data_IF_740498633380
#
_entry.id   IF_740498633380
#
_cell.length_a   1.000
_cell.length_b   1.000
_cell.length_c   1.000
_cell.angle_alpha   90.00
_cell.angle_beta   90.00
_cell.angle_gamma   90.00
#
_symmetry.space_group_name_H-M   'P 1'
#
loop_
_entity.id
_entity.type
_entity.pdbx_description
1 polymer ?
#
# COMPACT_ATOMS: atom_id res chain seq x y z
N UNK A 1 -13.40 19.99 13.13
CA UNK A 1 -11.91 19.55 13.43
C UNK A 1 -11.63 18.67 11.91
N UNK A 2 -10.59 19.15 11.44
CA UNK A 2 -9.83 18.96 10.11
C UNK A 2 -8.20 18.41 10.66
N UNK A 3 -8.27 17.54 10.12
CA UNK A 3 -6.98 16.62 10.01
C UNK A 3 -6.01 16.21 9.06
N UNK A 4 -4.61 16.78 8.77
CA UNK A 4 -3.94 16.12 7.36
C UNK A 4 -3.15 15.25 7.94
N UNK A 5 -2.87 14.00 7.24
CA UNK A 5 -1.65 13.26 7.26
C UNK A 5 -1.22 13.87 6.54
N UNK A 6 0.37 13.43 6.69
CA UNK A 6 1.53 13.47 5.73
C UNK A 6 2.48 11.89 5.56
N UNK A 7 1.15 11.40 4.70
CA UNK A 7 2.12 9.35 4.23
C UNK A 7 3.07 9.68 2.74
N UNK A 8 3.66 10.10 2.67
CA UNK A 8 5.06 9.76 1.91
C UNK A 8 5.14 8.45 1.28
N UNK A 9 5.38 8.10 0.51
CA UNK A 9 5.70 6.72 -0.29
C UNK A 9 4.63 6.13 -1.02
N UNK A 10 4.97 4.85 -1.47
CA UNK A 10 3.76 3.81 -2.68
C UNK A 10 2.69 3.66 -2.35
N UNK A 11 2.19 3.00 -3.17
CA UNK A 11 0.49 2.33 -2.46
C UNK A 11 0.84 1.83 -1.77
N UNK A 12 1.52 0.63 -1.34
CA UNK A 12 1.92 -0.09 -0.01
C UNK A 12 1.80 0.25 1.51
N UNK A 13 2.59 1.70 1.13
CA UNK A 13 2.66 2.42 2.62
C UNK A 13 1.08 3.26 2.70
N UNK A 14 0.65 3.77 1.96
CA UNK A 14 -0.45 4.42 1.71
C UNK A 14 -1.36 2.92 2.60
N UNK A 15 -1.60 1.93 2.41
CA UNK A 15 -2.63 1.07 2.69
C UNK A 15 -2.07 0.44 4.15
N UNK A 16 -0.70 0.35 4.03
CA UNK A 16 -0.35 0.14 5.75
C UNK A 16 -1.17 1.62 6.75
N UNK A 17 -0.94 2.64 6.32
CA UNK A 17 -1.57 3.58 7.03
C UNK A 17 -3.51 3.51 7.25
N UNK A 18 -3.97 2.57 6.93
CA UNK A 18 -5.33 2.81 6.54
C UNK A 18 -5.67 2.61 8.05
N UNK A 19 -4.88 1.18 8.99
CA UNK A 19 -5.76 1.24 9.75
C UNK A 19 -5.10 2.12 11.17
N UNK A 20 -4.08 3.07 11.28
CA UNK A 20 -4.53 4.57 11.77
C UNK A 20 -5.31 5.61 11.29
N UNK A 21 -5.48 5.75 9.99
CA UNK A 21 -7.17 6.43 9.54
C UNK A 21 -8.23 5.98 10.06
N UNK A 22 -8.03 4.83 10.25
CA UNK A 22 -9.95 3.87 10.63
C UNK A 22 -9.97 4.43 12.05
N UNK A 23 -9.11 4.06 12.81
CA UNK A 23 -8.71 4.61 14.22
C UNK A 23 -8.77 6.26 14.29
N UNK A 24 -8.48 6.74 14.14
CA UNK A 24 -8.46 8.35 13.72
C UNK A 24 -9.92 8.98 13.80
N UNK A 25 -10.05 8.22 12.34
CA UNK A 25 -11.78 8.28 12.03
C UNK A 25 -12.58 8.05 12.82
N UNK A 26 -12.49 6.63 13.76
CA UNK A 26 -13.46 5.87 14.61
C UNK A 26 -13.32 7.28 16.01
N UNK A 27 -11.73 7.53 16.40
CA UNK A 27 -12.15 8.65 17.90
C UNK A 27 -12.65 9.87 17.65
N UNK A 28 -12.77 10.39 16.25
CA UNK A 28 -12.98 11.82 15.33
C UNK A 28 -14.18 11.21 14.09
N UNK A 29 -15.35 11.27 14.73
CA UNK A 29 -16.35 10.51 13.57
C UNK A 29 -16.64 12.06 12.26
N UNK A 30 -16.37 12.99 13.10
CA UNK A 30 -16.82 14.33 12.69
C UNK A 30 -16.20 14.77 12.00
N UNK A 31 -14.77 14.41 12.39
CA UNK A 31 -13.41 15.33 11.37
C UNK A 31 -13.46 14.97 10.17
N UNK A 32 -12.98 16.09 9.20
CA UNK A 32 -12.65 15.97 8.02
C UNK A 32 -10.59 15.29 7.98
N UNK A 33 -10.83 14.14 7.11
CA UNK A 33 -9.10 13.93 7.34
C UNK A 33 -8.72 14.19 5.84
N UNK A 34 -8.00 14.67 6.02
CA UNK A 34 -7.42 14.82 4.25
C UNK A 34 -5.56 14.38 4.21
N UNK A 35 -5.49 13.91 3.17
CA UNK A 35 -3.93 13.17 3.25
C UNK A 35 -3.05 13.73 2.42
N UNK A 36 -1.76 14.33 2.60
CA UNK A 36 -1.01 14.41 1.64
C UNK A 36 -0.16 13.53 0.78
N UNK A 37 -0.41 13.07 -0.32
CA UNK A 37 0.33 11.52 -0.95
C UNK A 37 0.64 12.09 -2.02
N UNK A 38 2.01 10.71 -2.43
CA UNK A 38 2.74 11.00 -3.84
C UNK A 38 1.56 11.33 -4.84
N UNK A 39 1.75 11.81 -6.02
CA UNK A 39 1.12 11.37 -7.44
C UNK A 39 0.61 9.91 -7.71
N UNK A 40 1.71 9.17 -7.40
CA UNK A 40 1.59 8.23 -8.20
C UNK A 40 1.22 7.01 -6.92
N UNK A 41 0.59 7.41 -5.71
CA UNK A 41 0.06 6.15 -4.74
C UNK A 41 -1.49 7.31 -3.93
N UNK A 42 -1.73 8.06 -5.06
CA UNK A 42 -3.14 8.63 -4.88
C UNK A 42 -4.38 7.99 -5.08
N UNK A 43 -4.39 6.58 -5.97
CA UNK A 43 -5.66 5.52 -6.21
C UNK A 43 -5.27 4.65 -5.52
N UNK A 44 -4.61 4.76 -4.20
CA UNK A 44 -4.86 3.72 -3.12
C UNK A 44 -6.10 4.53 -2.50
N UNK A 45 -6.48 5.66 -2.27
CA UNK A 45 -7.30 6.04 -1.55
C UNK A 45 -8.88 5.81 -2.24
N UNK A 46 -8.97 5.45 -3.17
CA UNK A 46 -10.00 4.90 -4.04
C UNK A 46 -10.74 4.18 -2.79
N UNK A 47 -10.06 3.25 -2.63
CA UNK A 47 -10.69 2.12 -1.25
C UNK A 47 -10.53 2.45 0.09
N UNK A 48 -10.18 3.58 0.46
CA UNK A 48 -10.53 4.25 1.83
C UNK A 48 -11.61 5.06 1.88
N UNK A 49 -12.47 4.85 3.25
CA UNK A 49 -13.53 5.57 3.47
C UNK A 49 -13.41 6.25 4.76
N UNK A 50 -12.20 6.35 4.81
CA UNK A 50 -11.94 7.14 6.12
C UNK A 50 -11.34 8.55 6.27
N UNK A 51 -11.09 9.04 4.26
CA UNK A 51 -10.27 10.04 4.00
C UNK A 51 -11.36 10.78 3.38
N UNK A 52 -11.35 11.99 3.32
CA UNK A 52 -12.05 12.76 2.65
C UNK A 52 -11.91 13.82 1.90
N UNK A 53 -10.37 13.93 1.58
CA UNK A 53 -9.79 14.21 -0.01
C UNK A 53 -7.85 13.96 0.61
N UNK A 54 -7.36 14.24 -1.05
CA UNK A 54 -6.18 13.85 -1.05
C UNK A 54 -5.23 15.52 -1.32
N UNK A 55 -4.12 15.57 -1.06
CA UNK A 55 -3.40 16.54 -1.53
C UNK A 55 -2.00 16.07 -2.36
N UNK A 56 -2.12 16.34 -3.74
CA UNK A 56 -0.92 15.74 -4.58
C UNK A 56 0.49 16.84 -3.84
N UNK A 57 1.95 15.78 -3.33
CA UNK A 57 3.03 16.41 -3.16
C UNK A 57 3.97 15.11 -3.52
N UNK A 58 4.92 15.53 -4.61
CA UNK A 58 6.19 14.78 -4.66
C UNK A 58 7.29 14.88 -3.89
N UNK A 59 7.15 13.97 -2.53
CA UNK A 59 7.96 14.26 -1.63
C UNK A 59 9.59 13.58 -1.85
N UNK A 60 9.64 12.77 -3.33
CA UNK A 60 10.71 12.15 -3.80
C UNK A 60 11.17 13.36 -4.89
N UNK A 61 10.62 14.21 -5.40
CA UNK A 61 10.98 14.87 -6.07
C UNK A 61 12.17 15.78 -5.84
N UNK A 62 12.66 16.41 -6.60
CA UNK A 62 13.74 17.94 -6.56
C UNK A 62 12.64 19.28 -6.51
N UNK A 63 12.11 18.88 -5.08
CA UNK A 63 11.22 20.53 -4.77
C UNK A 63 11.78 21.36 -4.35
N UNK A 64 11.42 22.42 -5.73
CA UNK A 64 11.96 24.07 -5.29
C UNK A 64 11.23 24.24 -4.13
N UNK A 65 11.67 25.41 -3.59
CA UNK A 65 10.98 26.74 -2.16
C UNK A 65 10.15 26.74 -3.00
N UNK A 66 9.33 27.24 -4.65
CA UNK A 66 7.95 27.28 -4.37
C UNK A 66 6.92 26.06 -4.15
N UNK A 67 7.53 25.48 -4.68
CA UNK A 67 6.92 23.85 -3.98
C UNK A 67 6.12 23.54 -3.01
N UNK A 68 7.17 23.68 -2.25
CA UNK A 68 7.39 23.59 -0.48
C UNK A 68 6.35 24.75 -0.13
N UNK A 69 6.38 25.88 -0.97
CA UNK A 69 5.92 27.50 -0.36
C UNK A 69 4.10 27.16 -1.31
N UNK A 70 3.90 26.27 -1.79
CA UNK A 70 2.60 25.98 -2.28
C UNK A 70 1.82 25.59 -1.24
N UNK A 71 2.25 23.29 -1.33
CA UNK A 71 2.15 23.10 -0.25
C UNK A 71 1.84 23.46 1.37
N UNK A 72 2.25 24.49 1.70
CA UNK A 72 2.56 25.16 2.77
C UNK A 72 0.80 25.93 2.45
N UNK A 73 0.45 26.41 1.66
CA UNK A 73 -0.11 27.64 1.16
C UNK A 73 -1.47 27.03 1.55
N UNK A 74 -1.68 25.99 0.62
CA UNK A 74 -3.02 24.98 0.99
C UNK A 74 -3.26 24.13 1.96
N UNK A 75 -1.81 23.61 2.93
CA UNK A 75 -2.56 23.42 4.32
C UNK A 75 -2.97 24.57 5.26
N UNK A 76 -2.44 25.77 4.74
CA UNK A 76 -3.12 26.90 5.88
C UNK A 76 -4.03 27.23 5.44
N UNK A 77 -4.80 27.50 4.29
CA UNK A 77 -6.10 27.88 3.86
C UNK A 77 -6.82 26.88 4.29
N UNK A 78 -6.65 25.75 4.63
CA UNK A 78 -7.79 24.63 4.96
C UNK A 78 -7.62 24.40 6.42
N UNK A 79 -7.17 25.24 7.40
CA UNK A 79 -6.96 25.72 8.54
C UNK A 79 -7.31 23.94 9.41
N UNK A 80 -6.46 23.10 9.16
CA UNK A 80 -6.15 21.95 10.01
C UNK A 80 -5.61 22.37 11.33
N UNK A 81 -6.51 21.79 12.39
CA UNK A 81 -6.24 21.42 13.87
C UNK A 81 -5.22 20.19 14.34
N UNK A 82 -4.91 19.62 13.59
CA UNK A 82 -4.17 18.45 14.01
C UNK A 82 -3.70 17.58 12.55
N UNK A 83 -2.38 17.51 12.52
CA UNK A 83 -1.17 17.25 11.57
C UNK A 83 -1.00 15.81 12.14
N UNK A 84 -0.45 14.55 11.37
CA UNK A 84 -0.08 13.17 11.98
C UNK A 84 1.01 12.87 10.31
N UNK A 85 2.46 12.99 10.90
CA UNK A 85 3.40 13.16 9.93
C UNK A 85 4.37 11.62 10.15
N UNK A 86 4.46 10.75 9.35
CA UNK A 86 5.37 9.39 8.84
C UNK A 86 6.77 10.68 8.69
N UNK A 87 6.83 11.74 8.34
CA UNK A 87 8.01 12.22 7.83
C UNK A 87 9.01 11.94 9.28
N UNK A 88 10.42 11.70 8.86
CA UNK A 88 11.71 11.52 10.32
C UNK A 88 12.68 12.42 9.87
N UNK A 89 12.26 13.43 8.69
CA UNK A 89 13.80 14.36 8.72
C UNK A 89 13.29 15.93 9.20
N UNK A 90 14.11 16.40 9.60
CA UNK A 90 14.18 17.58 9.91
C UNK A 90 13.30 18.96 9.33
N UNK A 91 13.81 19.06 8.22
CA UNK A 91 12.70 19.38 7.03
C UNK A 91 11.71 19.23 7.11
N UNK A 92 10.67 18.43 7.51
CA UNK A 92 9.47 17.82 7.74
C UNK A 92 8.96 18.54 8.75
N UNK A 93 9.33 18.02 10.10
CA UNK A 93 9.21 18.84 11.02
C UNK A 93 8.74 20.56 11.46
N UNK A 94 9.93 21.09 10.71
CA UNK A 94 10.39 22.51 10.57
C UNK A 94 9.22 22.96 9.14
N UNK A 95 8.68 22.46 8.17
CA UNK A 95 7.87 22.58 7.51
C UNK A 95 6.20 22.36 8.54
N UNK A 96 5.75 21.03 8.93
CA UNK A 96 4.75 21.49 10.10
C UNK A 96 5.14 22.68 10.89
N UNK A 97 6.12 22.91 11.65
CA UNK A 97 5.89 23.73 12.03
C UNK A 97 5.12 25.22 11.55
N UNK A 98 5.69 25.54 9.98
CA UNK A 98 5.53 26.79 9.40
C UNK A 98 3.96 26.09 8.69
N UNK A 99 3.26 25.26 8.90
CA UNK A 99 2.06 25.31 8.64
C UNK A 99 1.17 26.27 9.78
N UNK A 100 1.84 26.33 10.82
CA UNK A 100 1.25 27.04 12.25
C UNK A 100 -0.20 25.87 12.75
N UNK A 101 -0.01 24.90 11.95
CA UNK A 101 -1.08 23.96 13.32
C UNK A 101 -0.98 23.53 14.65
N UNK A 102 -1.62 23.47 15.53
CA UNK A 102 -1.47 23.83 17.00
C UNK A 102 -0.86 22.33 17.29
N UNK A 103 -1.80 21.25 16.81
CA UNK A 103 -1.51 19.52 17.25
C UNK A 103 0.03 19.29 15.59
N UNK A 104 0.66 18.98 16.21
CA UNK A 104 1.93 18.24 15.15
C UNK A 104 2.04 16.87 15.62
N UNK A 105 1.84 15.72 15.72
CA UNK A 105 2.42 14.64 16.00
C UNK A 105 3.28 13.99 14.98
N UNK A 106 4.59 13.56 15.05
CA UNK A 106 5.44 12.57 14.44
C UNK A 106 6.32 11.53 15.78
N UNK A 107 7.38 11.14 14.49
CA UNK A 107 8.40 10.42 15.21
C UNK A 107 8.93 10.93 16.04
N UNK A 108 9.55 10.55 17.21
CA UNK A 108 10.77 11.25 18.01
C UNK A 108 12.43 10.48 17.35
N UNK A 109 13.21 11.01 18.28
CA UNK A 109 14.79 10.34 17.92
C UNK A 109 15.37 10.91 16.52
N UNK A 110 14.56 12.31 15.61
CA UNK A 110 15.21 13.14 14.59
C UNK A 110 15.26 14.89 15.44
N UNK A 111 16.01 15.41 14.78
CA UNK A 111 16.15 17.09 14.93
C UNK A 111 14.54 17.56 14.47
N UNK A 112 13.94 16.81 13.74
CA UNK A 112 12.36 17.54 13.38
C UNK A 112 11.74 17.42 14.54
N UNK A 113 11.70 16.32 15.55
CA UNK A 113 11.18 16.33 16.74
C UNK A 113 10.79 17.51 17.76
N UNK A 114 11.80 18.68 17.50
CA UNK A 114 11.80 20.38 18.20
C UNK A 114 10.46 20.59 17.80
N UNK A 115 10.13 20.76 16.11
CA UNK A 115 8.86 21.33 15.92
C UNK A 115 7.80 20.63 16.28
N UNK A 116 7.68 19.44 16.69
CA UNK A 116 6.45 18.40 16.65
C UNK A 116 5.85 19.15 18.34
N UNK A 117 4.56 18.81 18.42
CA UNK A 117 3.67 18.94 19.81
C UNK A 117 3.57 17.94 20.42
N UNK A 118 3.70 16.66 19.81
CA UNK A 118 3.61 15.37 20.53
C UNK A 118 4.83 14.23 19.90
N UNK A 119 5.94 13.72 20.20
CA UNK A 119 6.69 12.99 19.46
C UNK A 119 6.36 11.62 19.94
N UNK A 120 6.05 10.72 19.74
CA UNK A 120 6.10 9.55 19.53
C UNK A 120 7.48 8.18 19.40
N UNK A 121 7.76 7.43 20.29
CA UNK A 121 9.17 6.44 19.71
C UNK A 121 8.83 5.64 18.45
N UNK A 122 9.61 5.90 17.61
CA UNK A 122 9.69 4.72 16.94
C UNK A 122 10.18 3.69 17.30
N UNK A 123 9.46 2.75 16.91
CA UNK A 123 9.85 0.91 17.00
C UNK A 123 9.75 0.58 15.83
N UNK A 124 10.97 0.29 14.79
CA UNK A 124 11.17 -0.41 13.71
C UNK A 124 10.97 -1.61 13.77
N UNK A 125 11.12 -2.87 14.57
CA UNK A 125 11.09 -4.07 14.71
C UNK A 125 10.02 -5.12 14.82
N UNK A 126 8.98 -3.66 14.26
CA UNK A 126 7.47 -4.57 14.16
C UNK A 126 6.88 -4.69 12.91
N UNK A 127 5.45 -4.88 12.47
CA UNK A 127 4.59 -4.52 11.93
C UNK A 127 4.37 -3.23 11.57
N UNK A 128 4.98 -3.22 9.63
CA UNK A 128 4.57 -1.62 9.31
C UNK A 128 3.33 -0.35 9.76
N UNK A 129 2.20 -1.33 9.96
CA UNK A 129 0.76 -0.67 9.82
C UNK A 129 0.74 -0.41 11.44
N UNK A 130 1.38 -1.88 12.25
CA UNK A 130 1.35 -1.11 13.73
C UNK A 130 2.39 0.23 14.00
N UNK A 131 3.51 0.41 13.27
CA UNK A 131 4.63 1.07 13.28
C UNK A 131 3.93 2.55 13.14
N UNK A 132 3.27 2.61 11.90
CA UNK A 132 2.36 3.91 11.40
C UNK A 132 1.17 4.11 12.79
N UNK A 133 0.45 2.83 13.18
CA UNK A 133 -0.30 2.86 14.61
C UNK A 133 -0.30 4.36 15.64
N UNK A 134 1.21 3.64 15.94
CA UNK A 134 1.70 3.78 17.05
C UNK A 134 2.02 5.22 17.05
N UNK A 135 1.86 6.14 16.04
CA UNK A 135 1.20 7.81 16.15
C UNK A 135 0.52 8.01 16.81
N UNK A 136 -0.72 6.92 16.81
CA UNK A 136 -2.09 7.68 18.30
C UNK A 136 -1.79 8.36 19.24
N UNK A 137 -0.73 7.05 19.49
CA UNK A 137 -0.38 7.24 20.98
C UNK A 137 -0.35 8.77 21.42
N UNK A 138 0.81 9.32 20.04
CA UNK A 138 0.31 11.24 20.63
C UNK A 138 -0.53 11.73 21.05
N UNK A 139 -1.78 11.00 20.77
CA UNK A 139 -3.14 11.63 20.81
C UNK A 139 -4.07 10.86 21.60
N UNK A 140 -3.42 10.29 22.84
CA UNK A 140 -3.46 9.89 23.56
C UNK A 140 -4.81 8.69 23.46
N UNK A 141 -4.71 7.90 21.86
CA UNK A 141 -5.33 6.87 21.73
C UNK A 141 -4.06 5.20 21.57
N UNK A 142 -4.65 4.98 22.78
CA UNK A 142 -3.73 3.34 23.14
C UNK A 142 -4.45 2.14 22.37
N UNK A 143 -5.33 2.46 21.86
CA UNK A 143 -5.81 0.90 20.98
C UNK A 143 -4.98 -0.13 19.95
N UNK A 144 -5.27 -1.05 20.17
CA UNK A 144 -4.12 -2.46 19.55
C UNK A 144 -4.48 -1.85 18.10
N UNK A 145 -3.51 -1.71 17.15
CA UNK A 145 -3.40 -1.96 15.69
C UNK A 145 -4.43 -2.44 15.09
N UNK A 146 -6.05 -2.22 14.43
CA UNK A 146 -6.51 -2.82 13.64
C UNK A 146 -5.76 -3.72 12.79
N UNK A 147 -6.59 -4.61 12.27
CA UNK A 147 -6.39 -5.19 10.95
C UNK A 147 -6.39 -4.64 9.58
N UNK A 148 -5.50 -4.34 8.60
CA UNK A 148 -5.68 -3.69 7.55
C UNK A 148 -6.94 -4.38 6.89
N UNK A 149 -7.95 -3.66 6.76
CA UNK A 149 -9.11 -3.48 5.58
C UNK A 149 -8.85 -2.37 4.35
N UNK A 150 -9.95 -2.55 3.81
CA UNK A 150 -10.48 -1.78 2.84
C UNK A 150 -11.85 -1.93 2.38
N UNK A 151 -11.97 -0.98 1.30
CA UNK A 151 -13.49 -0.80 0.70
C UNK A 151 -13.26 -1.13 -0.46
N UNK A 152 -13.61 -2.47 -1.44
CA UNK A 152 -13.90 -2.32 -2.62
C UNK A 152 -15.05 -1.62 -3.05
N UNK A 153 -15.41 -0.20 -3.91
CA UNK A 153 -16.58 -0.05 -4.56
C UNK A 153 -17.24 -1.13 -5.00
N UNK A 154 -18.75 -1.16 -5.55
CA UNK A 154 -19.48 -2.13 -6.06
C UNK A 154 -19.20 -2.39 -7.35
N UNK A 155 -18.99 -1.09 -8.09
CA UNK A 155 -18.87 -0.98 -9.50
C UNK A 155 -17.31 -1.73 -9.79
N UNK A 156 -16.41 -1.80 -9.14
CA UNK A 156 -15.17 -2.21 -9.40
C UNK A 156 -15.57 -4.41 -8.76
N UNK A 157 -16.58 -4.68 -8.21
CA UNK A 157 -16.49 -5.99 -8.13
C UNK A 157 -17.71 -6.54 -9.01
N UNK A 158 -17.87 -5.43 -10.13
CA UNK A 158 -18.71 -6.12 -11.09
C UNK A 158 -17.82 -6.10 -12.45
N UNK A 159 -16.78 -5.00 -12.43
CA UNK A 159 -16.13 -5.49 -13.54
C UNK A 159 -15.34 -6.71 -13.32
N UNK A 160 -14.83 -6.94 -11.98
CA UNK A 160 -14.07 -8.14 -11.49
C UNK A 160 -15.16 -9.50 -11.89
N UNK A 161 -16.23 -9.20 -12.22
CA UNK A 161 -17.00 -10.41 -12.46
C UNK A 161 -17.10 -10.81 -14.05
N UNK A 162 -17.13 -9.42 -14.77
CA UNK A 162 -16.87 -9.05 -16.13
C UNK A 162 -15.94 -10.02 -16.67
N UNK A 163 -15.09 -9.42 -15.95
CA UNK A 163 -13.25 -9.60 -16.08
C UNK A 163 -13.48 -11.34 -15.87
N UNK A 164 -13.77 -12.05 -14.53
CA UNK A 164 -14.05 -13.16 -14.54
C UNK A 164 -14.35 -14.44 -15.74
N UNK A 165 -15.64 -13.73 -16.20
CA UNK A 165 -16.02 -14.03 -17.61
C UNK A 165 -15.43 -14.01 -18.64
N UNK A 166 -15.01 -13.11 -19.40
CA UNK A 166 -13.62 -12.64 -20.40
C UNK A 166 -12.73 -14.00 -20.17
N UNK A 167 -12.58 -14.24 -19.04
CA UNK A 167 -10.93 -14.97 -18.55
C UNK A 167 -11.75 -16.67 -18.62
N UNK A 168 -12.61 -16.82 -18.62
CA UNK A 168 -13.37 -18.29 -18.45
C UNK A 168 -13.18 -18.88 -17.09
N UNK A 169 -13.68 -18.15 -16.16
CA UNK A 169 -13.13 -18.58 -14.66
C UNK A 169 -14.08 -18.16 -13.66
N UNK A 170 -14.94 -18.14 -13.94
CA UNK A 170 -16.50 -17.68 -13.41
C UNK A 170 -16.81 -19.17 -12.20
N UNK A 171 -16.65 -20.27 -12.63
CA UNK A 171 -17.19 -21.21 -11.56
C UNK A 171 -15.94 -22.32 -11.07
N UNK A 172 -14.75 -21.94 -11.34
CA UNK A 172 -13.46 -22.64 -10.60
C UNK A 172 -12.59 -22.19 -9.54
N UNK A 173 -12.84 -20.68 -9.59
CA UNK A 173 -12.05 -20.18 -8.73
C UNK A 173 -10.86 -19.60 -9.55
N UNK A 174 -9.87 -19.20 -8.78
CA UNK A 174 -7.76 -19.19 -9.48
C UNK A 174 -7.11 -18.27 -8.62
N UNK A 175 -5.84 -18.81 -9.14
CA UNK A 175 -4.53 -18.41 -8.53
C UNK A 175 -4.44 -17.18 -9.35
N UNK A 176 -4.44 -15.76 -8.83
CA UNK A 176 -3.26 -15.00 -8.99
C UNK A 176 -2.49 -14.37 -8.64
N UNK A 177 -1.09 -14.11 -9.78
CA UNK A 177 -0.05 -13.79 -9.58
C UNK A 177 0.20 -12.91 -10.20
N UNK A 178 1.57 -12.00 -8.83
CA UNK A 178 1.85 -10.27 -9.56
C UNK A 178 3.30 -10.73 -9.40
N UNK A 179 4.03 -10.98 -10.41
CA UNK A 179 5.64 -10.88 -10.20
C UNK A 179 6.19 -9.61 -10.56
N UNK A 180 5.70 -8.63 -10.96
CA UNK A 180 6.52 -7.34 -11.28
C UNK A 180 6.73 -6.75 -9.89
N UNK A 181 7.43 -5.28 -9.87
CA UNK A 181 8.13 -4.94 -9.38
C UNK A 181 8.35 -3.14 -10.02
N UNK A 182 8.08 -1.97 -9.04
CA UNK A 182 7.93 -0.64 -9.13
C UNK A 182 9.33 -0.20 -10.10
N UNK A 183 9.07 0.41 -11.05
CA UNK A 183 9.85 0.93 -11.52
C UNK A 183 10.93 1.98 -10.92
N UNK A 184 10.32 2.76 -9.52
CA UNK A 184 10.96 3.36 -8.65
C UNK A 184 12.12 2.43 -7.98
N UNK A 185 11.71 0.84 -7.81
CA UNK A 185 12.87 0.24 -6.86
C UNK A 185 13.86 -0.21 -7.62
N UNK A 186 13.32 -0.82 -9.32
CA UNK A 186 14.53 -0.91 -10.47
C UNK A 186 15.55 0.00 -10.45
N UNK A 187 15.11 1.32 -9.93
CA UNK A 187 15.94 2.84 -10.33
C UNK A 187 16.78 2.96 -9.19
N UNK A 188 16.42 2.32 -7.84
CA UNK A 188 17.02 2.17 -6.80
C UNK A 188 18.32 0.81 -6.55
N UNK A 189 18.12 0.34 -7.36
CA UNK A 189 18.65 -1.11 -7.60
C UNK A 189 17.99 -2.12 -6.61
N UNK A 190 16.66 -1.97 -5.89
CA UNK A 190 16.28 -2.56 -5.15
C UNK A 190 15.64 -4.11 -6.02
N UNK A 191 16.06 -5.36 -6.57
CA UNK A 191 15.81 -6.07 -7.22
C UNK A 191 14.96 -7.30 -6.06
N UNK A 192 13.42 -6.65 -6.41
CA UNK A 192 12.14 -7.79 -6.11
C UNK A 192 11.66 -8.62 -6.64
N UNK A 193 12.39 -8.42 -8.20
CA UNK A 193 11.81 -9.44 -9.37
C UNK A 193 12.41 -10.82 -9.12
N UNK A 194 11.34 -11.89 -8.86
CA UNK A 194 11.77 -13.20 -9.17
C UNK A 194 12.30 -13.60 -10.55
N UNK A 195 13.17 -14.48 -10.67
CA UNK A 195 13.60 -14.42 -12.18
C UNK A 195 12.64 -15.34 -12.36
N UNK A 196 11.96 -14.97 -13.90
CA UNK A 196 11.06 -15.58 -14.99
C UNK A 196 11.46 -17.62 -14.93
N UNK A 197 12.57 -18.05 -15.06
CA UNK A 197 12.98 -19.03 -15.22
C UNK A 197 11.89 -19.87 -13.69
N UNK A 198 12.50 -19.04 -12.31
CA UNK A 198 11.54 -19.65 -11.06
C UNK A 198 10.33 -19.64 -10.99
N UNK A 199 9.42 -18.28 -11.91
CA UNK A 199 8.19 -18.61 -12.36
C UNK A 199 7.46 -18.99 -13.12
N UNK A 200 8.11 -19.56 -13.82
CA UNK A 200 7.85 -20.92 -14.96
C UNK A 200 8.08 -21.97 -14.11
N UNK A 201 8.75 -22.47 -13.29
CA UNK A 201 8.61 -23.63 -12.36
C UNK A 201 7.55 -23.88 -11.61
N UNK A 202 7.08 -22.79 -10.66
CA UNK A 202 6.13 -22.37 -9.89
C UNK A 202 4.43 -22.49 -10.48
N UNK A 203 4.62 -21.97 -11.93
CA UNK A 203 3.52 -22.28 -12.78
C UNK A 203 3.45 -23.88 -13.03
N UNK A 204 4.48 -24.17 -13.50
CA UNK A 204 4.22 -25.44 -13.57
C UNK A 204 3.62 -26.48 -12.64
N UNK A 205 4.14 -26.58 -11.29
CA UNK A 205 4.11 -27.12 -10.71
C UNK A 205 2.61 -27.06 -10.02
N UNK A 206 1.72 -25.97 -10.15
CA UNK A 206 0.86 -25.56 -10.13
C UNK A 206 0.32 -26.33 -10.76
N UNK A 207 0.02 -26.15 -12.25
CA UNK A 207 -1.21 -26.42 -13.26
C UNK A 207 -0.81 -28.03 -13.10
N UNK A 208 0.24 -29.23 -12.43
CA UNK A 208 0.43 -30.52 -12.40
C UNK A 208 -0.44 -30.18 -11.33
N UNK A 209 -0.47 -30.24 -9.71
CA UNK A 209 -0.92 -30.56 -8.70
C UNK A 209 -2.54 -29.70 -8.16
N UNK A 210 -2.80 -28.81 -9.57
CA UNK A 210 -3.96 -28.40 -9.55
C UNK A 210 -4.61 -27.53 -10.87
N UNK A 211 -4.58 -28.86 -11.44
CA UNK A 211 -4.98 -28.50 -12.77
C UNK A 211 -6.56 -27.92 -13.15
N UNK A 212 -7.35 -28.20 -12.59
CA UNK A 212 -8.84 -27.28 -12.18
C UNK A 212 -8.76 -25.76 -11.79
N UNK A 213 -7.41 -25.22 -11.02
CA UNK A 213 -7.46 -23.80 -10.67
C UNK A 213 -6.57 -23.04 -12.07
N UNK A 214 -7.19 -22.32 -12.32
CA UNK A 214 -6.37 -21.23 -13.38
C UNK A 214 -5.60 -20.68 -13.07
N UNK A 215 -4.79 -20.19 -13.72
CA UNK A 215 -3.82 -19.10 -13.32
C UNK A 215 -4.16 -17.87 -13.97
N UNK A 216 -4.20 -16.71 -13.08
CA UNK A 216 -4.31 -15.79 -14.13
C UNK A 216 -3.12 -14.62 -13.47
N UNK A 217 -1.96 -14.07 -14.63
CA UNK A 217 -1.19 -13.08 -14.47
C UNK A 217 -1.93 -11.68 -14.06
N UNK A 218 -1.34 -10.85 -13.10
CA UNK A 218 -1.94 -9.66 -13.09
C UNK A 218 -0.89 -8.82 -13.89
N UNK A 219 -0.94 -8.06 -15.07
CA UNK A 219 -0.10 -6.89 -15.11
C UNK A 219 -0.38 -5.51 -14.67
N UNK A 220 0.63 -5.03 -13.93
CA UNK A 220 0.49 -3.44 -14.20
C UNK A 220 1.19 -2.45 -14.89
N UNK A 221 1.24 -1.12 -14.88
CA UNK A 221 1.74 -0.30 -15.27
C UNK A 221 3.06 -0.46 -15.90
N UNK A 222 4.19 -1.08 -14.77
CA UNK A 222 5.80 -1.43 -15.12
C UNK A 222 5.86 -2.73 -15.36
N UNK A 223 4.78 -3.79 -15.90
CA UNK A 223 4.79 -5.17 -15.77
C UNK A 223 4.71 -5.68 -17.01
N UNK A 224 4.62 -5.34 -18.20
CA UNK A 224 4.76 -5.54 -19.49
C UNK A 224 5.72 -6.34 -19.82
N UNK A 225 6.97 -6.62 -19.87
CA UNK A 225 8.12 -6.68 -20.28
C UNK A 225 8.17 -8.51 -19.52
N UNK A 226 7.26 -8.11 -17.49
CA UNK A 226 7.62 -9.67 -17.21
C UNK A 226 6.54 -10.25 -17.42
N UNK A 227 5.08 -10.06 -17.96
CA UNK A 227 4.27 -10.61 -18.15
C UNK A 227 3.83 -11.21 -19.77
N UNK A 228 5.29 -10.17 -20.81
CA UNK A 228 5.39 -10.82 -22.15
C UNK A 228 6.44 -12.38 -21.96
N UNK A 229 7.62 -12.20 -20.93
CA UNK A 229 8.42 -12.93 -20.91
C UNK A 229 7.66 -14.22 -20.69
N UNK A 230 6.82 -14.22 -19.55
CA UNK A 230 6.20 -15.36 -19.37
C UNK A 230 5.11 -16.22 -20.15
N UNK A 231 4.74 -14.88 -20.59
CA UNK A 231 3.81 -15.36 -22.17
C UNK A 231 4.50 -16.03 -23.31
N UNK A 232 6.06 -15.91 -23.38
CA UNK A 232 6.72 -16.64 -23.87
C UNK A 232 6.58 -18.38 -23.37
N UNK A 233 6.82 -18.14 -22.26
CA UNK A 233 7.19 -19.67 -21.90
C UNK A 233 5.67 -20.51 -21.91
N UNK A 234 4.83 -19.86 -21.49
CA UNK A 234 3.56 -20.37 -21.05
C UNK A 234 2.23 -19.72 -22.34
N UNK A 235 2.33 -19.74 -23.27
CA UNK A 235 1.37 -18.87 -24.39
C UNK A 235 -0.59 -19.25 -23.38
N UNK A 236 -0.89 -19.78 -22.93
CA UNK A 236 -2.14 -20.22 -22.50
C UNK A 236 -2.08 -19.92 -20.57
N UNK A 237 -1.43 -18.87 -20.58
CA UNK A 237 -1.49 -18.38 -19.11
C UNK A 237 -2.76 -16.84 -19.71
N UNK A 238 -3.52 -16.85 -18.75
CA UNK A 238 -4.34 -15.89 -18.57
C UNK A 238 -3.95 -14.40 -18.22
N UNK A 239 -4.47 -13.02 -18.78
CA UNK A 239 -3.77 -12.03 -18.16
C UNK A 239 -5.19 -11.12 -17.83
N UNK A 240 -4.75 -10.34 -16.58
CA UNK A 240 -5.58 -9.30 -16.58
C UNK A 240 -4.65 -7.93 -16.34
N UNK A 241 -5.63 -6.91 -16.82
CA UNK A 241 -5.15 -5.52 -16.62
C UNK A 241 -5.77 -4.62 -15.87
N UNK A 242 -5.77 -4.71 -14.47
CA UNK A 242 -6.85 -3.80 -14.18
C UNK A 242 -5.93 -2.34 -14.28
N UNK A 243 -7.23 -1.60 -14.21
CA UNK A 243 -6.95 0.21 -14.56
C UNK A 243 -6.55 0.65 -13.47
N UNK A 244 -6.79 0.14 -11.70
CA UNK A 244 -7.07 1.34 -10.80
C UNK A 244 -6.97 0.17 -10.00
N UNK A 245 -6.68 0.52 -8.89
CA UNK A 245 -6.24 -0.07 -7.11
C UNK A 245 -7.63 -0.86 -7.18
N UNK A 246 -9.29 -0.31 -7.15
CA UNK A 246 -10.48 -1.11 -6.63
C UNK A 246 -10.21 -2.30 -7.41
N UNK A 247 -10.19 -2.21 -8.78
CA UNK A 247 -10.55 -3.44 -9.79
C UNK A 247 -9.44 -4.06 -9.15
N UNK A 248 -8.20 -4.16 -9.18
CA UNK A 248 -7.36 -4.86 -8.38
C UNK A 248 -7.45 -5.78 -7.27
N UNK A 249 -8.32 -4.76 -6.63
CA UNK A 249 -8.39 -5.01 -4.99
C UNK A 249 -9.77 -6.29 -5.14
N UNK A 250 -10.64 -5.56 -6.04
CA UNK A 250 -11.81 -6.72 -6.49
C UNK A 250 -11.44 -8.18 -7.55
N UNK A 251 -10.30 -8.32 -8.52
CA UNK A 251 -9.54 -9.76 -8.40
C UNK A 251 -9.27 -10.45 -7.52
N UNK A 252 -7.91 -9.46 -6.66
CA UNK A 252 -7.62 -10.67 -5.66
C UNK A 252 -8.60 -10.77 -4.48
N UNK A 253 -9.66 -10.34 -3.92
CA UNK A 253 -10.51 -10.49 -3.43
C UNK A 253 -11.39 -11.55 -4.09
N UNK A 254 -11.75 -12.08 -5.05
CA UNK A 254 -12.19 -13.27 -5.71
C UNK A 254 -11.24 -14.40 -6.18
N UNK A 255 -9.77 -14.18 -5.46
CA UNK A 255 -9.18 -15.45 -6.10
C UNK A 255 -9.00 -16.45 -4.59
N UNK A 256 -8.58 -17.20 -4.82
CA UNK A 256 -8.41 -18.16 -3.96
C UNK A 256 -7.03 -18.09 -3.85
N UNK A 257 -6.11 -18.13 -3.95
CA UNK A 257 -4.65 -17.38 -3.89
C UNK A 257 -4.28 -16.11 -4.45
N UNK A 258 -3.43 -15.32 -3.44
CA UNK A 258 -2.81 -14.53 -4.17
C UNK A 258 -1.12 -15.08 -3.96
N UNK A 259 -0.67 -15.16 -5.48
CA UNK A 259 0.68 -15.69 -4.90
C UNK A 259 1.79 -14.28 -5.27
N UNK A 260 2.71 -13.55 -4.84
CA UNK A 260 3.14 -12.15 -5.31
C UNK A 260 4.40 -12.08 -4.89
N UNK A 261 5.32 -10.98 -5.13
CA UNK A 261 6.19 -10.45 -4.88
C UNK A 261 6.36 -9.17 -3.46
N UNK A 262 6.59 -8.76 -2.39
CA UNK A 262 7.16 -7.74 -2.44
C UNK A 262 6.35 -6.54 -2.81
N UNK A 263 5.18 -6.37 -2.85
CA UNK A 263 4.62 -5.48 -3.42
C UNK A 263 3.02 -4.50 -3.10
N UNK A 264 2.93 -3.82 -3.78
CA UNK A 264 1.30 -3.01 -3.21
C UNK A 264 0.11 -4.15 -3.44
N UNK A 265 0.30 -5.06 -4.97
CA UNK A 265 -0.49 -5.57 -4.18
C UNK A 265 -0.95 -6.84 -3.29
N UNK A 266 0.32 -7.32 -2.81
CA UNK A 266 0.43 -8.07 -1.44
C UNK A 266 -0.44 -7.54 -0.54
N UNK A 267 -0.52 -6.41 -0.45
CA UNK A 267 -0.89 -5.49 0.82
C UNK A 267 -2.68 -5.24 0.63
N UNK A 268 -2.89 -4.99 -0.65
CA UNK A 268 -4.40 -5.38 -1.07
C UNK A 268 -4.45 -6.96 -0.60
N UNK A 269 -3.71 -8.04 -1.03
CA UNK A 269 -4.44 -9.26 -0.39
C UNK A 269 -4.42 -9.66 0.78
N UNK A 270 -3.57 -8.82 1.64
CA UNK A 270 -3.76 -8.73 3.44
C UNK A 270 -5.07 -7.71 3.63
N UNK A 271 -5.43 -6.75 3.06
CA UNK A 271 -6.84 -6.14 3.11
C UNK A 271 -7.99 -6.72 2.82
N UNK A 272 -8.11 -7.44 2.13
CA UNK A 272 -9.33 -8.21 1.54
C UNK A 272 -9.21 -9.92 1.82
N UNK A 273 -8.30 -10.21 2.91
CA UNK A 273 -8.66 -11.44 3.62
C UNK A 273 -8.07 -12.27 2.46
N UNK A 274 -7.43 -12.51 1.37
CA UNK A 274 -7.02 -13.64 0.52
C UNK A 274 -5.85 -13.91 1.06
N UNK A 275 -5.80 -15.96 0.85
CA UNK A 275 -4.82 -16.39 1.29
C UNK A 275 -3.34 -15.86 0.25
N UNK A 276 -2.48 -15.77 0.87
CA UNK A 276 -1.20 -15.01 0.31
C UNK A 276 0.06 -15.44 0.34
N UNK A 277 0.61 -15.86 -1.05
CA UNK A 277 1.93 -16.31 -0.35
C UNK A 277 3.04 -15.64 -1.20
N UNK A 278 3.45 -14.90 -0.43
CA UNK A 278 4.31 -13.45 -0.62
C UNK A 278 6.11 -14.11 -0.90
N UNK A 279 6.85 -13.82 -2.40
CA UNK A 279 8.12 -13.49 -1.93
C UNK A 279 9.17 -12.68 -1.67
N UNK A 280 10.01 -12.75 -1.40
CA UNK A 280 10.78 -11.58 -0.24
C UNK A 280 12.26 -12.12 -1.00
N UNK A 281 12.85 -10.84 -1.36
CA UNK A 281 14.84 -10.73 -1.68
C UNK A 281 15.22 -9.88 -0.28
N UNK A 282 15.21 -8.61 -0.43
CA UNK A 282 16.43 -8.19 0.54
C UNK A 282 14.88 -7.57 1.63
N UNK A 283 13.73 -7.27 1.70
CA UNK A 283 12.62 -7.33 2.59
C UNK A 283 12.49 -7.79 3.47
N UNK A 284 12.49 -7.43 4.92
CA UNK A 284 11.91 -8.91 6.30
C UNK A 284 10.50 -9.12 6.09
N UNK A 285 9.87 -10.15 5.85
CA UNK A 285 8.07 -10.56 5.84
C UNK A 285 7.75 -10.14 6.78
N UNK A 286 8.29 -9.96 8.15
CA UNK A 286 7.53 -9.67 9.27
C UNK A 286 7.18 -8.23 9.67
N UNK A 287 8.23 -7.20 8.81
CA UNK A 287 7.56 -5.74 8.81
C UNK A 287 6.99 -5.73 7.99
N UNK A 288 6.65 -6.72 6.77
CA UNK A 288 5.45 -6.31 5.55
C UNK A 288 4.22 -6.94 6.05
N UNK A 289 4.37 -7.49 6.78
CA UNK A 289 3.23 -9.51 6.78
C UNK A 289 2.25 -9.07 7.98
N UNK A 290 1.41 -9.28 8.54
CA UNK A 290 0.63 -9.43 9.64
C UNK A 290 0.99 -10.99 10.09
N UNK A 291 1.50 -11.50 11.13
CA UNK A 291 1.13 -12.53 11.41
C UNK A 291 -0.31 -13.23 11.44
N UNK A 292 -0.27 -14.07 10.46
CA UNK A 292 -1.75 -15.10 10.47
C UNK A 292 -1.31 -16.28 9.56
N UNK A 293 -1.94 -16.97 9.51
CA UNK A 293 -1.89 -18.09 9.13
C UNK A 293 -2.44 -18.57 7.43
N UNK A 294 -2.86 -17.02 7.37
CA UNK A 294 -3.32 -17.15 5.88
C UNK A 294 -2.67 -16.12 4.71
N UNK A 295 -1.20 -15.14 5.64
CA UNK A 295 0.06 -14.94 5.28
C UNK A 295 0.95 -15.20 5.40
N UNK A 296 1.98 -15.90 3.71
CA UNK A 296 3.02 -16.74 4.16
C UNK A 296 4.00 -15.77 3.47
N UNK A 297 4.83 -15.50 4.34
CA UNK A 297 6.36 -15.14 3.45
C UNK A 297 7.31 -16.09 3.28
N UNK A 298 7.97 -16.11 2.20
CA UNK A 298 8.98 -17.02 1.89
C UNK A 298 10.09 -15.93 1.46
N UNK A 299 11.22 -16.14 2.28
CA UNK A 299 12.28 -15.24 2.08
C UNK A 299 13.42 -15.84 1.18
N UNK A 300 13.84 -14.91 0.69
CA UNK A 300 15.31 -15.79 -0.46
C UNK A 300 16.30 -15.74 0.63
N UNK A 301 16.95 -16.93 0.78
CA UNK A 301 17.95 -17.22 1.37
C UNK A 301 19.60 -16.34 0.79
N UNK A 302 19.19 -16.04 -0.59
CA UNK A 302 20.64 -15.36 -1.23
C UNK A 302 20.85 -13.79 -0.84
#
# INVERSE_FOLDING_TARGET
MRIVALVPGGIGDQLLFFPTLDDLKQAHPHALIDVVVEPRAKDAYRVCKSVHSTILFDFKGRNSLADLGNLLGVIREREYDLVVSLGQRWTVGLLLWLTGIPNRVGYAGSAGEFFLTRAVPLKQNQYAAQMYHDLLQGLDIHKPCPELAISVPAQDLDWAEGEAKRLGIQSSGYVLIHGGSSQLAKEKGIDKIYPIASWKGIIQDFEQRQPDLPIVIVQGPDDAEFVAALLQTNPKLKVTAPADVGKLAAMIAAANLMLCTDSAPMHLAVAVKTYTVALFGPTEPKKLLPESNRFIGIKSLT
#
